data_IF_970683549103
#
_entry.id   IF_970683549103
#
_cell.length_a   1.000
_cell.length_b   1.000
_cell.length_c   1.000
_cell.angle_alpha   90.00
_cell.angle_beta   90.00
_cell.angle_gamma   90.00
#
_symmetry.space_group_name_H-M   'P 1'
#
loop_
_entity.id
_entity.type
_entity.pdbx_description
1 polymer ?
#
# COMPACT_ATOMS: atom_id res chain seq x y z
N UNK A 1 -13.74 20.69 3.64
CA UNK A 1 -12.53 20.68 4.82
C UNK A 1 -11.47 19.43 4.38
N UNK A 2 -11.93 18.26 3.60
CA UNK A 2 -10.62 17.43 2.31
C UNK A 2 -9.97 18.26 1.95
N UNK A 3 -10.79 18.76 0.69
CA UNK A 3 -10.42 19.29 -0.29
C UNK A 3 -9.58 20.74 -0.17
N UNK A 4 -9.54 21.43 0.77
CA UNK A 4 -9.02 22.44 1.69
C UNK A 4 -7.32 22.33 2.21
N UNK A 5 -7.42 20.87 2.90
CA UNK A 5 -6.41 20.45 3.82
C UNK A 5 -5.57 19.71 2.30
N UNK A 6 -6.08 19.36 1.51
CA UNK A 6 -5.35 18.50 0.75
C UNK A 6 -4.83 19.47 -0.43
N UNK A 7 -5.16 20.65 -0.56
CA UNK A 7 -5.04 21.68 -1.23
C UNK A 7 -3.34 22.21 -0.44
N UNK A 8 -3.67 22.61 0.21
CA UNK A 8 -2.86 23.05 1.41
C UNK A 8 -1.59 22.23 1.01
N UNK A 9 -1.56 21.11 1.11
CA UNK A 9 -0.28 19.69 1.71
C UNK A 9 0.53 20.07 0.41
N UNK A 10 -0.73 19.78 -0.87
CA UNK A 10 0.01 19.77 -2.10
C UNK A 10 0.70 21.39 -1.99
N UNK A 11 0.16 22.75 -2.26
CA UNK A 11 0.59 23.67 -2.60
C UNK A 11 1.83 24.03 -1.71
N UNK A 12 1.98 23.12 -0.90
CA UNK A 12 3.52 23.36 0.23
C UNK A 12 4.30 22.29 -0.40
N UNK A 13 3.95 21.21 -0.89
CA UNK A 13 4.86 19.86 -1.34
C UNK A 13 5.03 19.27 0.05
N UNK A 14 3.86 19.32 1.06
CA UNK A 14 4.33 18.63 2.15
C UNK A 14 3.95 16.72 2.32
N UNK A 15 2.83 16.38 0.43
CA UNK A 15 3.16 15.07 0.45
C UNK A 15 4.34 14.46 0.10
N UNK A 16 4.24 13.22 0.95
CA UNK A 16 5.51 12.46 0.16
C UNK A 16 5.15 11.72 -1.46
N UNK A 17 6.23 11.90 -2.09
CA UNK A 17 5.98 12.31 -3.43
C UNK A 17 5.80 11.25 -4.11
N UNK A 18 6.46 9.75 -3.45
CA UNK A 18 6.33 8.26 -3.88
C UNK A 18 4.69 8.28 -3.33
N UNK A 19 3.91 8.25 -2.54
CA UNK A 19 2.17 8.55 -2.30
C UNK A 19 1.71 8.46 -3.33
N UNK A 20 0.93 7.95 -4.40
CA UNK A 20 -0.29 8.07 -4.89
C UNK A 20 -1.70 7.85 -4.34
N UNK A 21 -1.81 7.04 -3.74
CA UNK A 21 -3.47 6.98 -2.56
C UNK A 21 -3.89 8.35 -2.52
N UNK A 22 -5.37 8.33 -2.52
CA UNK A 22 -6.06 9.69 -2.24
C UNK A 22 -5.43 11.30 -2.76
N UNK A 23 -4.75 11.35 -3.71
CA UNK A 23 -4.19 12.49 -4.28
C UNK A 23 -4.88 12.39 -5.44
N UNK A 24 -5.10 13.81 -6.15
CA UNK A 24 -5.77 14.46 -7.50
C UNK A 24 -4.65 13.97 -8.36
N UNK A 25 -5.09 13.83 -9.41
CA UNK A 25 -4.39 13.36 -10.76
C UNK A 25 -3.57 12.00 -10.59
N UNK A 26 -3.36 11.14 -9.48
CA UNK A 26 -3.08 9.54 -9.15
C UNK A 26 -4.23 8.80 -8.93
N UNK A 27 -3.41 7.48 -9.34
CA UNK A 27 -4.34 6.34 -9.29
C UNK A 27 -3.15 4.82 -8.86
N UNK A 28 -3.93 3.63 -9.12
CA UNK A 28 -3.27 2.76 -8.59
C UNK A 28 -2.27 2.18 -10.27
N UNK A 29 -3.01 2.80 -11.37
CA UNK A 29 -2.85 2.41 -12.34
C UNK A 29 -0.87 3.59 -12.86
N UNK A 30 -1.45 5.21 -12.17
CA UNK A 30 -0.01 5.68 -12.23
C UNK A 30 1.44 5.52 -11.21
N UNK A 31 0.63 4.39 -10.29
CA UNK A 31 1.59 3.97 -8.82
C UNK A 31 2.21 2.50 -9.89
N UNK A 32 1.50 1.99 -10.47
CA UNK A 32 2.10 0.88 -10.90
C UNK A 32 3.29 0.72 -12.43
N UNK A 33 2.76 1.69 -13.08
CA UNK A 33 3.51 2.08 -14.04
C UNK A 33 4.50 3.04 -13.62
N UNK A 34 4.55 3.75 -12.40
CA UNK A 34 5.77 4.40 -12.06
C UNK A 34 6.97 3.74 -11.15
N UNK A 35 6.49 2.64 -10.86
CA UNK A 35 7.22 1.67 -10.04
C UNK A 35 7.89 0.38 -11.37
N UNK A 36 6.92 0.17 -12.18
CA UNK A 36 7.67 -0.88 -13.57
C UNK A 36 8.55 -0.10 -14.27
N UNK A 37 8.65 1.39 -14.37
CA UNK A 37 9.58 2.18 -15.00
C UNK A 37 10.89 2.18 -14.45
N UNK A 38 10.55 2.08 -13.03
CA UNK A 38 11.58 2.15 -11.91
C UNK A 38 12.32 1.13 -12.36
N UNK A 39 11.82 -0.49 -12.02
CA UNK A 39 12.55 -1.59 -12.28
C UNK A 39 13.22 -1.61 -14.04
N UNK A 40 12.33 -1.33 -14.55
CA UNK A 40 13.23 -1.36 -15.70
C UNK A 40 14.61 -0.25 -16.04
N UNK A 41 14.09 0.70 -15.76
CA UNK A 41 15.71 1.12 -15.87
C UNK A 41 16.91 1.25 -14.91
N UNK A 42 16.30 0.34 -14.13
CA UNK A 42 17.28 -0.23 -13.08
C UNK A 42 18.39 -1.77 -13.70
N UNK A 43 17.08 -2.21 -14.54
CA UNK A 43 17.76 -3.44 -15.31
C UNK A 43 18.44 -2.96 -16.35
N UNK A 44 18.02 -2.18 -17.21
CA UNK A 44 18.44 -1.51 -18.26
C UNK A 44 19.95 -1.15 -18.10
N UNK A 45 20.09 -0.78 -16.86
CA UNK A 45 21.72 -0.42 -16.09
C UNK A 45 22.40 -1.53 -16.27
N UNK A 46 22.22 -2.98 -16.23
CA UNK A 46 22.42 -3.92 -15.77
C UNK A 46 22.68 -4.20 -14.27
N UNK A 47 21.34 -3.94 -13.36
CA UNK A 47 21.51 -4.17 -12.09
C UNK A 47 20.40 -5.18 -12.08
N UNK A 48 20.82 -6.31 -11.18
CA UNK A 48 19.10 -6.95 -10.29
C UNK A 48 18.45 -6.09 -9.16
N UNK A 49 16.95 -6.13 -9.67
CA UNK A 49 16.09 -5.00 -8.88
C UNK A 49 15.35 -5.93 -7.54
N UNK A 50 15.90 -5.65 -6.26
CA UNK A 50 15.08 -6.24 -5.15
C UNK A 50 14.20 -5.55 -4.92
N UNK A 51 12.93 -5.95 -4.68
CA UNK A 51 11.73 -5.86 -4.03
C UNK A 51 11.10 -5.97 -3.00
N UNK A 52 11.15 -5.41 -1.96
CA UNK A 52 10.30 -5.77 -0.61
C UNK A 52 9.21 -5.46 -0.57
N UNK A 53 8.65 -6.01 -0.59
CA UNK A 53 6.84 -5.65 -0.20
C UNK A 53 6.61 -5.61 1.60
N UNK A 54 5.80 -4.51 1.69
CA UNK A 54 5.36 -4.67 3.01
C UNK A 54 3.80 -4.33 3.74
N UNK A 55 3.65 -5.01 4.45
CA UNK A 55 2.24 -5.70 4.82
C UNK A 55 1.99 -4.69 6.26
N UNK A 56 1.13 -4.07 6.52
CA UNK A 56 0.81 -3.36 7.72
C UNK A 56 -0.06 -3.96 8.33
N UNK A 57 -0.03 -4.22 9.80
CA UNK A 57 -1.05 -4.93 10.60
C UNK A 57 -2.42 -3.90 10.94
N UNK A 58 -3.20 -4.07 10.39
CA UNK A 58 -4.42 -2.99 10.18
C UNK A 58 -3.87 -2.02 10.29
N UNK A 59 -3.26 -1.21 9.53
CA UNK A 59 -3.05 0.16 9.27
C UNK A 59 -3.69 1.31 9.83
N UNK A 60 -4.97 1.47 9.55
CA UNK A 60 -6.02 2.12 9.53
C UNK A 60 -6.45 2.66 11.20
N UNK A 61 -6.64 0.91 11.63
CA UNK A 61 -6.86 0.81 13.16
C UNK A 61 -6.23 1.25 13.99
N UNK A 62 -4.41 1.04 13.72
CA UNK A 62 -2.95 1.61 14.73
C UNK A 62 -2.74 2.62 14.93
N UNK A 63 -3.66 3.38 13.70
CA UNK A 63 -2.70 4.83 13.80
C UNK A 63 -3.13 5.48 15.12
N UNK A 64 -1.93 6.35 15.46
CA UNK A 64 -1.82 6.41 16.97
C UNK A 64 -2.03 8.45 16.40
N UNK A 65 -3.28 8.46 17.35
CA UNK A 65 -3.66 9.87 17.10
C UNK A 65 -2.67 10.82 17.45
N UNK A 66 -2.41 10.28 18.84
CA UNK A 66 -1.59 11.86 19.82
C UNK A 66 -0.08 11.88 18.28
N UNK A 67 0.26 11.29 17.63
CA UNK A 67 1.75 10.97 16.57
C UNK A 67 0.79 11.74 15.25
N UNK A 68 0.09 11.55 14.69
CA UNK A 68 -0.77 12.27 13.57
C UNK A 68 -1.14 13.69 13.76
N UNK A 69 -1.56 14.05 15.05
CA UNK A 69 -2.04 15.04 15.42
C UNK A 69 -0.55 15.87 15.56
N UNK A 70 0.40 15.96 15.93
CA UNK A 70 2.17 15.53 16.18
C UNK A 70 2.46 16.50 14.79
N UNK A 71 2.16 15.29 13.80
CA UNK A 71 2.82 15.48 13.06
C UNK A 71 2.14 16.75 11.64
N UNK A 72 0.51 16.57 12.08
CA UNK A 72 0.20 17.81 11.25
C UNK A 72 0.44 19.00 11.70
N UNK A 73 0.47 19.42 13.31
CA UNK A 73 1.77 20.56 13.97
C UNK A 73 2.48 21.17 13.06
N UNK A 74 3.22 20.18 12.83
CA UNK A 74 4.57 19.95 12.14
C UNK A 74 4.92 20.61 10.65
N UNK A 75 3.71 20.04 9.61
CA UNK A 75 2.89 20.30 8.43
C UNK A 75 2.33 21.74 8.63
N UNK A 76 2.29 22.55 9.44
CA UNK A 76 1.70 23.97 9.55
C UNK A 76 0.23 24.03 9.97
N UNK A 77 0.03 22.58 10.18
CA UNK A 77 -1.96 22.58 9.98
C UNK A 77 -2.46 22.98 11.55
N UNK A 78 -3.13 24.17 11.87
CA UNK A 78 -3.09 25.16 12.94
C UNK A 78 -4.88 25.40 13.10
N UNK A 79 -5.14 26.00 14.00
CA UNK A 79 -6.31 27.00 14.10
C UNK A 79 -7.29 25.97 14.22
N UNK A 80 -8.30 26.27 13.37
CA UNK A 80 -10.11 25.88 13.63
C UNK A 80 -9.76 24.35 12.86
N UNK A 81 -9.12 24.60 12.36
CA UNK A 81 -9.05 23.26 11.37
C UNK A 81 -8.69 22.26 12.44
N UNK A 82 -7.22 22.48 12.35
CA UNK A 82 -6.44 21.12 13.59
C UNK A 82 -7.46 21.14 14.73
N UNK A 83 -8.07 21.99 15.49
CA UNK A 83 -8.83 21.41 16.59
C UNK A 83 -9.95 21.37 16.48
N UNK A 84 -10.44 21.28 15.31
CA UNK A 84 -11.75 20.39 14.95
C UNK A 84 -11.60 18.91 14.36
N UNK A 85 -10.46 18.73 14.12
CA UNK A 85 -9.52 17.39 13.66
C UNK A 85 -9.27 16.74 14.81
N UNK A 86 -8.52 17.31 15.58
CA UNK A 86 -8.44 16.72 17.02
C UNK A 86 -9.90 16.13 17.94
N UNK A 87 -10.63 17.50 17.68
CA UNK A 87 -12.26 17.18 18.12
C UNK A 87 -12.84 15.72 17.71
N UNK A 88 -12.51 15.82 16.44
CA UNK A 88 -12.95 14.20 15.33
C UNK A 88 -12.20 13.07 16.08
N UNK A 89 -11.14 13.07 16.18
CA UNK A 89 -10.25 12.14 16.65
C UNK A 89 -10.54 11.60 17.64
N UNK A 90 -10.38 12.58 18.54
CA UNK A 90 -10.22 11.94 20.06
C UNK A 90 -11.73 12.11 21.05
N UNK A 91 -11.34 11.12 22.14
CA UNK A 91 -12.50 11.06 22.71
C UNK A 91 -13.78 10.33 22.04
N UNK A 92 -13.55 9.52 21.27
CA UNK A 92 -14.52 8.49 20.22
C UNK A 92 -14.65 7.09 21.24
N UNK A 93 -15.95 6.77 21.32
CA UNK A 93 -16.23 5.83 21.95
C UNK A 93 -17.18 4.64 20.69
N UNK A 94 -17.29 3.35 20.95
CA UNK A 94 -17.34 1.99 20.13
C UNK A 94 -18.59 1.45 20.33
N UNK A 95 -19.87 0.92 19.88
CA UNK A 95 -20.80 0.38 20.59
C UNK A 95 -21.01 -0.68 19.14
N UNK A 96 -21.20 -2.37 19.67
CA UNK A 96 -21.76 -3.01 18.96
C UNK A 96 -23.29 -3.36 18.94
N UNK A 97 -23.67 -3.36 17.21
CA UNK A 97 -25.06 -3.41 17.27
C UNK A 97 -25.42 -4.76 16.93
N UNK A 98 -26.03 -5.98 17.36
CA UNK A 98 -26.44 -6.86 16.95
C UNK A 98 -27.72 -7.50 16.83
N UNK A 99 -28.78 -7.38 15.66
CA UNK A 99 -30.46 -7.19 16.05
C UNK A 99 -31.30 -6.72 16.87
N UNK A 100 -30.69 -5.08 17.29
CA UNK A 100 -31.02 -4.60 18.03
C UNK A 100 -30.61 -4.19 19.03
N UNK A 101 -29.47 -5.42 19.72
CA UNK A 101 -28.76 -5.10 20.92
C UNK A 101 -28.03 -4.62 21.34
N UNK A 102 -27.48 -3.53 21.71
CA UNK A 102 -26.29 -3.12 21.87
C UNK A 102 -25.69 -3.65 23.06
N UNK A 103 -24.06 -3.67 22.59
CA UNK A 103 -23.18 -4.10 23.71
C UNK A 103 -22.74 -2.58 24.23
N UNK A 104 -21.73 -2.57 25.92
CA UNK A 104 -21.59 -1.59 26.57
C UNK A 104 -20.92 -0.84 25.36
N UNK A 105 -20.73 0.55 26.11
CA UNK A 105 -19.87 1.67 25.11
C UNK A 105 -18.39 1.34 25.38
N UNK A 106 -17.68 1.08 24.32
CA UNK A 106 -16.32 1.30 24.86
C UNK A 106 -15.57 2.42 24.18
N UNK A 107 -14.24 3.25 24.94
CA UNK A 107 -13.60 4.04 24.20
C UNK A 107 -12.17 3.47 23.34
N UNK A 108 -12.74 4.37 22.30
CA UNK A 108 -11.63 4.46 20.87
C UNK A 108 -10.37 5.11 20.93
N UNK A 109 -9.45 4.00 21.13
CA UNK A 109 -7.97 4.91 22.06
C UNK A 109 -7.12 4.70 20.25
N UNK A 110 -6.81 4.34 19.58
CA UNK A 110 -6.64 4.34 17.77
C UNK A 110 -7.05 4.23 16.54
N UNK A 111 -6.45 4.38 16.01
CA UNK A 111 -7.15 4.06 14.67
C UNK A 111 -7.61 5.13 14.44
N UNK A 112 -7.97 5.36 12.89
CA UNK A 112 -9.29 6.91 11.92
C UNK A 112 -10.15 6.14 11.48
N UNK A 113 -11.65 6.95 12.06
CA UNK A 113 -12.78 5.87 11.72
C UNK A 113 -13.06 5.80 10.07
N UNK A 114 -13.42 5.11 10.48
CA UNK A 114 -13.34 4.22 8.54
C UNK A 114 -14.52 4.00 8.24
N UNK A 115 -14.36 4.94 6.69
CA UNK A 115 -15.43 4.77 6.46
C UNK A 115 -16.21 6.68 6.26
N UNK A 116 -14.94 7.26 6.88
CA UNK A 116 -14.89 8.45 6.80
C UNK A 116 -13.94 8.99 5.82
N UNK A 117 -13.91 10.41 5.32
CA UNK A 117 -13.74 11.32 4.22
C UNK A 117 -12.16 12.00 4.54
N UNK A 118 -12.05 11.34 5.60
CA UNK A 118 -10.81 12.51 6.46
C UNK A 118 -9.94 11.37 6.53
N UNK A 119 -10.10 10.06 7.37
CA UNK A 119 -9.61 8.85 7.71
C UNK A 119 -8.42 8.41 6.96
N UNK A 120 -8.86 7.96 5.40
CA UNK A 120 -7.53 8.09 4.54
C UNK A 120 -6.64 9.52 4.38
N UNK A 121 -6.93 10.60 4.40
CA UNK A 121 -5.82 11.77 4.40
C UNK A 121 -5.14 11.58 5.77
N UNK A 122 -5.57 11.37 6.59
CA UNK A 122 -5.07 11.48 8.21
C UNK A 122 -3.37 10.17 8.12
N UNK A 123 -4.24 9.14 7.48
CA UNK A 123 -3.46 7.91 7.32
C UNK A 123 -1.76 8.20 6.33
N UNK A 124 -2.02 9.03 5.62
CA UNK A 124 -1.14 9.44 4.07
C UNK A 124 -0.68 10.09 5.21
N UNK A 125 -1.00 11.22 6.31
CA UNK A 125 -0.27 12.33 7.26
C UNK A 125 0.68 11.67 7.93
N UNK A 126 0.24 10.55 8.61
CA UNK A 126 1.10 9.69 9.12
C UNK A 126 2.30 9.66 8.40
N UNK A 127 2.34 8.98 7.52
CA UNK A 127 3.03 8.34 6.46
C UNK A 127 4.25 9.36 5.30
N UNK A 128 3.98 10.94 6.02
CA UNK A 128 4.70 11.43 4.88
C UNK A 128 6.35 11.45 5.22
N UNK A 129 6.67 10.95 6.35
CA UNK A 129 7.79 10.85 6.60
C UNK A 129 8.93 9.46 6.34
N UNK A 130 8.17 8.18 6.46
CA UNK A 130 8.63 7.07 5.82
C UNK A 130 9.85 7.08 5.36
N UNK A 131 9.74 7.97 4.08
CA UNK A 131 10.66 7.55 3.01
C UNK A 131 12.01 8.66 3.06
N UNK A 132 11.89 9.31 4.61
CA UNK A 132 13.23 10.10 5.09
C UNK A 132 14.42 9.07 5.49
N UNK A 133 13.67 7.99 6.14
CA UNK A 133 14.20 6.79 6.54
C UNK A 133 15.34 5.71 5.99
N UNK A 134 15.28 6.33 4.41
CA UNK A 134 15.75 5.37 3.40
C UNK A 134 17.02 6.54 3.07
N UNK A 135 18.05 5.66 3.51
CA UNK A 135 19.40 6.52 2.19
C UNK A 135 19.72 5.83 1.37
N UNK A 136 19.38 4.44 0.96
CA UNK A 136 19.71 3.65 -0.37
C UNK A 136 18.58 3.13 -1.57
N UNK A 137 17.64 3.28 -0.55
CA UNK A 137 16.39 2.83 -1.65
C UNK A 137 15.74 3.62 -1.10
N UNK A 138 14.42 3.20 -2.61
CA UNK A 138 13.05 4.04 -3.37
C UNK A 138 12.17 3.25 -2.84
N UNK A 139 11.47 4.18 -1.87
CA UNK A 139 9.86 3.46 -1.68
C UNK A 139 8.84 4.19 -2.66
N UNK A 140 7.86 3.46 -3.00
CA UNK A 140 7.05 3.70 -3.70
C UNK A 140 5.62 3.10 -2.27
N UNK A 141 4.67 3.83 -2.35
CA UNK A 141 3.07 3.73 -1.79
C UNK A 141 1.78 3.90 -2.09
N UNK A 142 1.16 3.18 -2.06
CA UNK A 142 -0.37 3.19 -1.99
C UNK A 142 -1.28 2.99 -0.88
N UNK A 143 -1.56 3.77 -0.33
CA UNK A 143 -2.13 3.65 1.29
C UNK A 143 -0.93 3.22 2.20
N UNK A 144 -1.71 1.93 3.01
CA UNK A 144 -0.16 1.52 2.96
C UNK A 144 0.43 -0.04 2.13
N UNK A 145 -0.36 -0.29 1.22
CA UNK A 145 0.29 -0.90 0.44
C UNK A 145 1.85 -0.36 0.19
N UNK A 146 3.17 -0.71 0.47
CA UNK A 146 4.53 -0.09 0.91
C UNK A 146 4.92 -1.25 0.45
N UNK A 147 6.46 -0.51 -0.48
CA UNK A 147 7.14 -1.34 -1.12
C UNK A 147 8.53 -0.63 -1.11
N UNK A 148 9.80 -1.31 -0.78
CA UNK A 148 11.19 -0.68 -1.04
C UNK A 148 11.76 -1.17 -1.61
N UNK A 149 12.92 -0.64 -3.30
CA UNK A 149 13.46 -1.49 -3.53
C UNK A 149 14.81 -0.51 -4.00
N UNK A 150 15.80 -1.42 -4.42
CA UNK A 150 16.75 -1.31 -4.70
C UNK A 150 17.83 -1.93 -6.06
N UNK A 151 18.22 -1.51 -6.94
CA UNK A 151 18.80 -1.98 -7.83
C UNK A 151 20.35 -2.33 -7.18
N UNK A 152 20.81 -3.83 -7.30
CA UNK A 152 21.86 -4.11 -6.74
C UNK A 152 22.74 -4.95 -7.59
N UNK A 153 24.09 -4.74 -7.45
CA UNK A 153 25.27 -5.22 -8.95
C UNK A 153 26.14 -6.15 -7.47
N UNK A 154 25.81 -5.81 -6.01
CA UNK A 154 27.10 -6.82 -5.69
C UNK A 154 26.15 -6.97 -3.51
N UNK A 155 26.81 -7.50 -3.06
CA UNK A 155 26.63 -7.91 -1.57
C UNK A 155 26.46 -6.86 -0.90
N UNK A 156 27.16 -6.08 -1.17
CA UNK A 156 27.42 -5.04 -0.03
C UNK A 156 25.61 -3.85 -0.43
N UNK A 157 25.34 -4.03 -1.40
CA UNK A 157 24.45 -3.22 -2.43
C UNK A 157 23.02 -3.59 -1.61
N UNK A 158 22.96 -4.89 -1.46
CA UNK A 158 21.88 -5.77 -1.08
C UNK A 158 22.18 -5.50 0.78
N UNK A 159 22.89 -5.00 1.14
CA UNK A 159 23.20 -4.93 2.86
C UNK A 159 22.81 -3.73 2.76
N UNK A 160 22.90 -2.96 1.89
CA UNK A 160 21.92 -1.36 2.35
C UNK A 160 20.28 -1.20 2.22
N UNK A 161 19.71 -2.13 1.11
CA UNK A 161 18.77 -2.48 1.21
C UNK A 161 18.35 -3.18 2.83
N UNK A 162 18.94 -4.11 2.93
CA UNK A 162 18.66 -4.40 4.52
C UNK A 162 18.51 -3.49 5.39
N UNK A 163 19.70 -2.75 5.47
CA UNK A 163 19.97 -1.14 6.63
C UNK A 163 18.33 -0.90 6.04
N UNK A 164 18.16 -0.39 5.22
CA UNK A 164 16.86 0.50 5.06
C UNK A 164 15.41 0.00 5.39
N UNK A 165 15.78 -1.40 5.07
CA UNK A 165 14.48 -2.00 5.81
C UNK A 165 14.49 -1.76 7.46
N UNK A 166 15.42 -2.17 7.93
CA UNK A 166 15.41 -2.09 9.32
C UNK A 166 14.94 -0.54 9.89
N UNK A 167 15.60 0.12 9.47
CA UNK A 167 14.91 1.61 9.44
C UNK A 167 13.55 1.89 9.29
N UNK A 168 12.91 1.26 8.42
CA UNK A 168 11.47 1.14 8.11
C UNK A 168 11.02 0.56 9.19
N UNK A 169 11.54 -0.20 9.48
CA UNK A 169 10.57 -1.14 11.39
C UNK A 169 10.79 0.53 12.02
N UNK A 170 12.06 0.88 12.96
CA UNK A 170 11.89 1.38 13.47
C UNK A 170 11.19 2.52 13.31
N UNK A 171 11.21 3.26 12.27
CA UNK A 171 10.46 4.37 11.97
C UNK A 171 8.60 3.55 12.60
N UNK A 172 8.51 2.15 12.23
CA UNK A 172 6.87 1.68 12.22
C UNK A 172 6.90 1.74 13.78
N UNK A 173 8.05 0.90 14.74
CA UNK A 173 7.65 1.30 15.86
C UNK A 173 7.86 2.61 16.55
N UNK A 174 8.35 3.65 15.83
CA UNK A 174 8.23 5.30 16.69
C UNK A 174 7.01 5.38 16.42
N UNK A 175 6.46 5.24 15.21
CA UNK A 175 5.15 5.72 15.23
C UNK A 175 3.89 4.82 15.21
N UNK A 176 4.05 3.82 16.51
CA UNK A 176 2.84 3.28 17.29
C UNK A 176 2.36 1.86 15.72
N UNK A 177 2.94 2.01 14.70
CA UNK A 177 2.76 1.18 13.42
C UNK A 177 3.59 -0.54 13.82
N UNK A 178 2.68 -1.17 13.44
CA UNK A 178 3.30 -2.38 13.28
C UNK A 178 2.97 -3.04 11.86
N UNK A 179 4.04 -4.37 11.32
CA UNK A 179 3.93 -4.68 10.48
C UNK A 179 3.91 -6.63 10.55
N UNK A 180 3.21 -6.90 9.39
CA UNK A 180 2.61 -8.06 9.50
C UNK A 180 3.85 -8.86 8.62
N UNK A 181 5.52 -8.57 9.53
CA UNK A 181 6.04 -9.22 9.00
C UNK A 181 6.21 -10.83 8.45
N UNK A 182 5.26 -11.83 8.80
CA UNK A 182 4.77 -13.35 7.77
C UNK A 182 4.27 -12.70 6.17
N UNK A 183 3.75 -11.66 6.06
CA UNK A 183 3.23 -11.58 4.74
C UNK A 183 4.36 -10.63 3.84
N UNK A 184 5.72 -10.94 4.20
CA UNK A 184 6.91 -9.57 3.58
C UNK A 184 7.18 -11.03 2.16
N UNK A 185 7.01 -10.33 0.83
CA UNK A 185 7.38 -11.38 -0.34
C UNK A 185 8.76 -10.07 -1.00
N UNK A 186 9.35 -10.83 -1.63
CA UNK A 186 10.59 -10.43 -2.47
C UNK A 186 10.29 -10.98 -3.79
N UNK A 187 9.95 -10.44 -4.64
CA UNK A 187 10.44 -10.63 -6.15
C UNK A 187 11.73 -10.11 -6.43
N UNK A 188 12.57 -10.58 -7.15
CA UNK A 188 13.78 -10.90 -7.64
C UNK A 188 13.91 -10.57 -8.95
N UNK A 189 14.08 -9.15 -9.60
CA UNK A 189 14.22 -8.91 -11.03
C UNK A 189 15.82 -8.61 -11.84
N UNK A 190 15.86 -9.19 -12.63
CA UNK A 190 17.99 -9.30 -13.15
C UNK A 190 18.02 -10.76 -13.10
N UNK A 191 18.91 -10.70 -13.97
CA UNK A 191 19.76 -12.37 -14.93
C UNK A 191 21.22 -12.77 -13.52
N UNK A 192 21.32 -12.01 -12.59
CA UNK A 192 22.45 -12.65 -11.95
C UNK A 192 21.84 -13.40 -10.78
N UNK A 193 21.64 -14.46 -11.09
CA UNK A 193 21.07 -15.74 -10.63
C UNK A 193 22.35 -15.99 -9.18
N UNK A 194 23.78 -15.83 -9.52
CA UNK A 194 24.83 -15.75 -8.56
C UNK A 194 24.58 -14.73 -7.15
N UNK A 195 23.86 -13.79 -7.24
CA UNK A 195 24.03 -13.23 -6.67
C UNK A 195 22.98 -13.00 -5.81
N UNK A 196 21.48 -13.78 -6.42
CA UNK A 196 20.44 -13.54 -5.69
C UNK A 196 20.32 -15.00 -4.54
N UNK A 197 21.54 -15.94 -5.21
CA UNK A 197 21.98 -16.81 -4.03
C UNK A 197 23.29 -16.44 -2.76
N UNK A 198 23.89 -15.65 -3.06
CA UNK A 198 24.88 -15.08 -2.09
C UNK A 198 23.95 -13.94 -0.98
N UNK A 199 22.53 -13.59 -1.20
CA UNK A 199 21.55 -12.23 -0.80
C UNK A 199 20.30 -13.15 -0.10
N UNK A 200 19.94 -12.63 1.04
CA UNK A 200 19.06 -12.86 1.72
C UNK A 200 18.76 -11.56 2.72
N UNK A 201 17.42 -11.42 2.83
CA UNK A 201 16.49 -10.43 3.49
C UNK A 201 16.16 -11.01 4.85
N UNK A 202 16.00 -10.59 5.62
CA UNK A 202 15.70 -10.82 7.49
C UNK A 202 14.81 -9.67 7.73
N UNK A 203 13.71 -10.35 8.18
CA UNK A 203 12.75 -9.42 9.00
C UNK A 203 13.34 -9.14 10.54
N UNK A 204 12.84 -8.10 10.67
CA UNK A 204 13.43 -7.43 12.29
C UNK A 204 13.20 -8.89 13.22
N UNK A 205 12.78 -9.85 13.39
CA UNK A 205 12.91 -11.05 14.02
C UNK A 205 13.89 -12.07 13.48
N UNK A 206 14.91 -12.04 12.43
CA UNK A 206 15.79 -12.98 11.69
C UNK A 206 15.35 -14.09 11.13
N UNK A 207 14.01 -13.94 10.57
CA UNK A 207 13.18 -14.67 9.46
C UNK A 207 13.65 -14.28 8.59
N UNK A 208 14.17 -15.06 6.99
CA UNK A 208 14.08 -14.91 5.98
C UNK A 208 12.82 -14.56 5.36
N UNK A 209 12.88 -13.50 4.42
CA UNK A 209 11.65 -13.17 4.01
C UNK A 209 11.77 -14.03 2.66
N UNK A 210 10.39 -14.48 2.41
CA UNK A 210 9.93 -15.09 1.47
C UNK A 210 10.22 -14.58 -0.03
N UNK A 211 11.09 -15.21 -0.90
CA UNK A 211 11.44 -15.06 -2.27
C UNK A 211 10.38 -15.57 -3.11
N UNK A 212 10.04 -14.70 -4.09
CA UNK A 212 8.38 -15.16 -4.97
C UNK A 212 8.92 -14.52 -6.25
N UNK A 213 8.44 -15.91 -7.09
CA UNK A 213 8.18 -15.74 -8.66
C UNK A 213 7.60 -14.58 -9.19
N UNK A 214 6.57 -14.01 -8.34
CA UNK A 214 5.13 -13.32 -8.63
C UNK A 214 4.28 -12.74 -7.47
N UNK A 215 4.54 -11.62 -7.34
CA UNK A 215 3.55 -10.91 -6.11
C UNK A 215 2.51 -10.19 -7.02
N UNK A 216 1.10 -10.11 -5.79
CA UNK A 216 0.07 -9.63 -6.48
C UNK A 216 0.49 -7.87 -5.89
N UNK A 217 0.33 -6.94 -6.56
CA UNK A 217 0.56 -5.55 -6.59
C UNK A 217 -0.99 -4.72 -6.56
N UNK A 218 -1.77 -3.97 -6.27
CA UNK A 218 -2.72 -2.96 -6.43
C UNK A 218 -3.74 -3.89 -7.73
N UNK A 219 -3.81 -4.97 -7.25
CA UNK A 219 -4.88 -5.99 -8.15
C UNK A 219 -3.85 -6.56 -9.16
N UNK A 220 -2.50 -6.03 -10.27
CA UNK A 220 -1.64 -6.66 -10.69
C UNK A 220 -1.03 -8.01 -10.49
N UNK A 221 -0.98 -8.89 -11.02
CA UNK A 221 0.31 -10.01 -10.53
C UNK A 221 1.63 -9.29 -11.72
N UNK A 222 2.42 -9.39 -10.91
CA UNK A 222 3.99 -8.97 -11.24
C UNK A 222 4.91 -10.18 -11.09
N UNK A 223 5.47 -10.46 -12.17
CA UNK A 223 6.02 -11.33 -12.33
C UNK A 223 8.04 -10.75 -12.25
N UNK A 224 8.52 -11.76 -11.54
CA UNK A 224 10.33 -11.21 -11.69
C UNK A 224 10.91 -11.43 -12.88
N UNK A 225 10.18 -12.24 -14.01
CA UNK A 225 10.38 -12.19 -15.19
C UNK A 225 10.15 -10.84 -15.83
N UNK A 226 9.48 -9.84 -15.77
CA UNK A 226 8.78 -9.03 -16.02
C UNK A 226 7.76 -9.41 -16.78
N UNK A 227 7.33 -10.78 -17.00
CA UNK A 227 6.10 -10.43 -18.19
C UNK A 227 4.52 -10.83 -17.37
N UNK A 228 3.65 -10.35 -18.12
CA UNK A 228 2.36 -10.11 -17.68
C UNK A 228 1.62 -11.28 -17.56
N UNK A 229 2.35 -12.71 -18.52
CA UNK A 229 1.48 -13.76 -19.12
C UNK A 229 0.18 -14.40 -17.51
N UNK A 230 1.04 -14.27 -16.64
CA UNK A 230 0.68 -14.75 -15.47
C UNK A 230 -1.01 -13.88 -15.20
N UNK A 231 -0.48 -12.59 -15.18
CA UNK A 231 -1.59 -12.07 -14.34
C UNK A 231 -2.81 -12.09 -15.70
N UNK A 232 -2.44 -12.02 -17.13
CA UNK A 232 -3.49 -12.15 -18.43
C UNK A 232 -3.79 -13.81 -18.13
N UNK A 233 -3.42 -14.62 -17.44
CA UNK A 233 -4.07 -15.96 -17.62
C UNK A 233 -5.10 -15.58 -16.40
N UNK A 234 -4.83 -15.28 -15.26
CA UNK A 234 -5.70 -15.02 -13.91
C UNK A 234 -7.30 -14.13 -14.13
N UNK A 235 -6.81 -13.06 -15.20
CA UNK A 235 -7.98 -12.07 -15.29
C UNK A 235 -9.01 -12.89 -16.70
N UNK A 236 -8.31 -13.24 -17.27
CA UNK A 236 -9.30 -14.52 -18.18
C UNK A 236 -9.80 -15.70 -17.35
N UNK A 237 -9.01 -16.42 -17.01
CA UNK A 237 -10.09 -17.71 -15.92
C UNK A 237 -11.04 -16.87 -15.03
N UNK A 238 -10.64 -15.62 -14.50
CA UNK A 238 -11.54 -15.05 -13.28
C UNK A 238 -13.01 -14.43 -14.48
N UNK A 239 -12.90 -13.88 -15.66
CA UNK A 239 -13.64 -13.66 -16.65
C UNK A 239 -14.60 -14.71 -17.07
N UNK A 240 -14.16 -16.14 -17.29
CA UNK A 240 -14.51 -17.22 -17.61
C UNK A 240 -15.39 -17.72 -16.47
N UNK A 241 -15.03 -17.63 -15.40
CA UNK A 241 -16.16 -17.70 -14.32
C UNK A 241 -16.88 -17.42 -14.27
N UNK A 242 -17.02 -15.47 -14.27
CA UNK A 242 -18.18 -14.98 -13.98
C UNK A 242 -19.15 -14.92 -14.91
N UNK A 243 -18.76 -15.14 -16.28
CA UNK A 243 -19.46 -15.60 -17.98
C UNK A 243 -20.07 -16.81 -17.33
N UNK A 244 -19.16 -17.80 -17.07
CA UNK A 244 -20.14 -19.32 -16.62
C UNK A 244 -21.11 -18.81 -15.64
N UNK A 245 -20.84 -17.89 -14.69
CA UNK A 245 -21.53 -17.87 -13.40
C UNK A 245 -23.06 -17.19 -13.84
N UNK A 246 -23.17 -16.00 -15.17
CA UNK A 246 -24.07 -15.73 -15.68
C UNK A 246 -24.64 -16.23 -16.17
N UNK A 247 -24.22 -17.20 -17.35
CA UNK A 247 -25.15 -18.30 -18.01
C UNK A 247 -25.71 -19.09 -17.14
N UNK A 248 -25.44 -19.86 -16.48
CA UNK A 248 -26.21 -20.53 -15.35
C UNK A 248 -27.47 -19.76 -14.49
N UNK A 249 -26.88 -18.62 -14.00
CA UNK A 249 -28.00 -18.01 -13.01
C UNK A 249 -29.26 -17.37 -13.69
N UNK A 250 -28.59 -16.80 -14.75
CA UNK A 250 -29.56 -15.97 -15.97
C UNK A 250 -30.32 -16.60 -16.78
N UNK A 251 -31.48 -16.69 -16.94
CA UNK A 251 -32.61 -17.21 -18.29
C UNK A 251 -32.01 -16.72 -19.34
N UNK A 252 -33.01 -15.01 -19.02
CA UNK A 252 -33.14 -14.27 -19.88
C UNK A 252 -31.19 -14.27 -20.72
N UNK A 253 -31.85 -14.49 -22.43
CA UNK A 253 -30.55 -14.19 -23.19
C UNK A 253 -30.70 -13.11 -24.79
N UNK A 254 -31.70 -12.10 -24.08
CA UNK A 254 -31.77 -10.79 -24.64
C UNK A 254 -30.56 -10.28 -24.89
N UNK A 255 -30.18 -9.63 -25.86
CA UNK A 255 -28.79 -8.99 -26.26
C UNK A 255 -28.51 -7.62 -25.15
N UNK A 256 -29.54 -6.91 -24.70
CA UNK A 256 -29.37 -6.26 -23.95
C UNK A 256 -29.03 -6.09 -22.35
N UNK A 257 -29.89 -7.21 -22.43
CA UNK A 257 -29.81 -7.89 -20.63
C UNK A 257 -27.98 -8.29 -20.60
N UNK A 258 -27.81 -9.51 -21.79
CA UNK A 258 -26.37 -9.49 -21.65
C UNK A 258 -25.13 -9.01 -21.74
N UNK A 259 -25.38 -7.79 -22.47
CA UNK A 259 -24.25 -6.60 -22.54
C UNK A 259 -24.54 -6.17 -21.18
N UNK A 260 -25.37 -5.89 -20.92
CA UNK A 260 -25.75 -5.18 -19.25
C UNK A 260 -24.69 -5.99 -17.92
N UNK A 261 -25.69 -7.42 -18.07
CA UNK A 261 -24.11 -8.36 -17.20
C UNK A 261 -22.96 -8.27 -17.89
N UNK A 262 -22.61 -8.24 -18.87
CA UNK A 262 -20.88 -8.19 -19.48
C UNK A 262 -20.42 -6.93 -18.84
N UNK A 263 -21.02 -5.70 -18.90
CA UNK A 263 -20.32 -4.69 -18.53
C UNK A 263 -20.37 -4.50 -16.77
N UNK A 264 -21.24 -5.11 -16.18
CA UNK A 264 -21.10 -4.95 -14.96
C UNK A 264 -20.65 -5.67 -14.36
N UNK A 265 -20.60 -7.11 -14.48
CA UNK A 265 -19.64 -8.15 -14.10
C UNK A 265 -18.29 -8.59 -14.23
N UNK A 266 -18.18 -8.44 -16.03
CA UNK A 266 -17.03 -9.70 -16.38
C UNK A 266 -16.14 -8.26 -16.73
N UNK A 267 -16.72 -7.10 -17.33
CA UNK A 267 -15.40 -6.11 -17.45
C UNK A 267 -14.87 -5.78 -16.30
N UNK A 268 -15.54 -5.27 -15.27
CA UNK A 268 -14.55 -5.29 -13.80
C UNK A 268 -13.81 -5.95 -13.30
N UNK A 269 -14.08 -6.86 -13.79
CA UNK A 269 -13.08 -8.62 -13.42
C UNK A 269 -11.26 -7.99 -13.94
#
# INVERSE_FOLDING_TARGET
>A
MRNNLVTYLDQNNLFNTTQHAFRKGRSCLSQLLAHYDEILSLIENGLNVDVVYLDFAKAFDKVDIKKVLYKMKCLGVEGKLYNWIESFLLNRTQTVVVEGYSSTSIPVKSGVPQGSVLGPLIFIILMTDIDEELMYSLLKSFADDTRIMKGVSNVREASQLQGDLFNVYDWAESNNMEFNSLKFEIPRYGADEALKQLTNYLTNIGTIIDEKDSVKDLGNIMSNDGSFTEHVNHVVEKAKTQMSSILRNFKSRSLNHMLCLWKSIVIPT
#
